data_IF_111921388744
#
_entry.id   IF_111921388744
#
_cell.length_a   1.000
_cell.length_b   1.000
_cell.length_c   1.000
_cell.angle_alpha   90.00
_cell.angle_beta   90.00
_cell.angle_gamma   90.00
#
_symmetry.space_group_name_H-M   'P 1'
#
loop_
_entity.id
_entity.type
_entity.pdbx_description
1 polymer ?
#
# COMPACT_ATOMS: atom_id res chain seq x y z
N UNK A 1 20.85 -1.67 -5.55
CA UNK A 1 19.44 -2.24 -4.40
C UNK A 1 18.29 -1.44 -5.59
N UNK A 2 16.90 -2.29 -5.80
CA UNK A 2 16.30 -1.83 -5.98
C UNK A 2 15.87 -0.27 -5.09
N UNK A 3 15.21 1.07 -6.16
CA UNK A 3 15.05 2.21 -5.35
C UNK A 3 13.39 2.23 -4.94
N UNK A 4 13.04 2.66 -4.40
CA UNK A 4 11.36 2.60 -4.33
C UNK A 4 11.12 4.25 -5.01
N UNK A 5 10.52 3.93 -5.77
CA UNK A 5 9.80 5.47 -6.51
C UNK A 5 8.38 5.61 -5.93
N UNK A 6 7.50 7.03 -6.27
CA UNK A 6 6.47 7.32 -5.50
C UNK A 6 5.45 6.85 -7.03
N UNK A 7 4.38 6.55 -6.19
CA UNK A 7 3.64 5.31 -7.10
C UNK A 7 1.94 6.30 -7.22
N UNK A 8 1.00 5.76 -7.98
CA UNK A 8 -0.42 6.41 -7.98
C UNK A 8 -0.68 5.82 -7.15
N UNK A 9 -1.81 6.43 -6.56
CA UNK A 9 -2.97 5.49 -5.77
C UNK A 9 -3.29 4.22 -6.27
N UNK A 10 -3.73 3.96 -7.52
CA UNK A 10 -4.03 2.95 -8.13
C UNK A 10 -3.31 2.16 -8.30
N UNK A 11 -2.02 2.08 -8.49
CA UNK A 11 -0.52 1.76 -8.38
C UNK A 11 -0.63 0.91 -7.09
N UNK A 12 -0.71 1.22 -6.07
CA UNK A 12 -0.04 1.27 -4.59
C UNK A 12 -1.70 0.19 -4.33
N UNK A 13 -2.60 0.38 -4.56
CA UNK A 13 -3.98 -1.03 -4.29
C UNK A 13 -3.55 -2.00 -5.22
N UNK A 14 -3.38 -1.88 -6.45
CA UNK A 14 -2.89 -3.05 -7.11
C UNK A 14 -1.72 -3.70 -7.02
N UNK A 15 -0.42 -3.44 -6.57
CA UNK A 15 0.08 -3.49 -5.70
C UNK A 15 0.05 -4.30 -4.64
N UNK A 16 -0.88 -4.13 -3.89
CA UNK A 16 -1.25 -4.03 -2.25
C UNK A 16 -1.27 -6.02 -2.79
N UNK A 17 -2.66 -5.96 -3.60
CA UNK A 17 -3.89 -6.66 -3.91
C UNK A 17 -2.93 -8.00 -4.61
N UNK A 18 -1.74 -8.01 -5.26
CA UNK A 18 -0.70 -8.88 -5.12
C UNK A 18 -0.07 -9.63 -3.95
N UNK A 19 -0.08 -8.98 -3.17
CA UNK A 19 0.53 -9.62 -1.50
C UNK A 19 -0.92 -10.33 -0.89
N UNK A 20 -1.78 -10.22 -1.49
CA UNK A 20 -2.89 -11.00 -0.96
C UNK A 20 -3.71 -10.28 -0.01
N UNK A 21 -3.65 -8.33 -0.21
CA UNK A 21 -4.47 -7.82 0.58
C UNK A 21 -6.30 -7.35 -0.37
N UNK A 22 -6.76 -7.71 0.65
CA UNK A 22 -8.26 -7.31 0.40
C UNK A 22 -8.77 -5.89 0.58
N UNK A 23 -9.85 -5.69 0.01
CA UNK A 23 -10.00 -3.92 -0.55
C UNK A 23 -9.99 -3.48 -1.52
N UNK A 24 -9.70 -1.98 -1.42
CA UNK A 24 -9.77 -1.35 0.20
C UNK A 24 -10.89 -0.91 0.23
N UNK A 25 -11.33 -1.62 1.43
CA UNK A 25 -12.85 -0.96 2.03
C UNK A 25 -12.93 0.45 2.40
N UNK A 26 -13.84 0.76 3.01
CA UNK A 26 -14.08 2.36 3.67
C UNK A 26 -15.08 2.34 5.05
N UNK A 27 -14.39 2.52 5.84
CA UNK A 27 -14.39 2.20 6.71
C UNK A 27 -14.74 3.53 7.97
N UNK A 28 -14.52 4.72 7.84
CA UNK A 28 -14.64 5.85 8.77
C UNK A 28 -13.68 6.64 7.93
N UNK A 29 -12.50 7.44 8.25
CA UNK A 29 -12.06 8.64 7.54
C UNK A 29 -11.21 8.23 6.32
N UNK A 30 -10.41 7.17 6.66
CA UNK A 30 -9.28 6.51 5.84
C UNK A 30 -9.83 4.98 5.29
N UNK A 31 -9.38 5.13 3.90
CA UNK A 31 -9.84 3.68 3.47
C UNK A 31 -9.18 2.50 4.42
N UNK A 32 -9.04 1.16 4.25
CA UNK A 32 -7.92 0.63 4.70
C UNK A 32 -8.08 -1.16 3.83
N UNK A 33 -6.96 -1.72 3.93
CA UNK A 33 -7.20 -3.33 3.42
C UNK A 33 -6.72 -3.82 4.50
N UNK A 34 -7.20 -5.41 4.21
CA UNK A 34 -7.05 -6.39 5.41
C UNK A 34 -6.28 -7.67 4.95
N UNK A 35 -5.30 -8.03 5.33
CA UNK A 35 -4.58 -9.38 4.73
C UNK A 35 -4.95 -9.77 6.27
N UNK A 36 -5.85 -11.17 6.36
CA UNK A 36 -6.22 -11.97 7.24
C UNK A 36 -6.40 -11.44 8.41
N UNK A 37 -5.04 -11.07 10.11
CA UNK A 37 -5.76 -10.36 11.13
C UNK A 37 -4.83 -8.97 10.75
N UNK A 38 -4.46 -9.22 10.12
CA UNK A 38 -3.47 -7.54 9.42
C UNK A 38 -4.31 -6.31 9.25
N UNK A 39 -4.61 -5.54 9.58
CA UNK A 39 -5.46 -3.77 8.81
C UNK A 39 -3.88 -3.43 8.44
N UNK A 40 -4.43 -2.84 7.30
CA UNK A 40 -3.53 -1.69 7.00
C UNK A 40 -4.28 -0.30 6.60
N UNK A 41 -3.89 0.94 7.14
CA UNK A 41 -4.46 1.90 6.64
C UNK A 41 -3.97 2.53 5.43
N UNK A 42 -4.32 2.74 4.12
CA UNK A 42 -4.02 3.57 3.37
C UNK A 42 -4.71 4.94 2.72
N UNK A 43 -3.61 5.71 2.23
CA UNK A 43 -4.27 7.05 2.26
C UNK A 43 -5.63 7.26 1.17
N UNK A 44 -5.99 8.41 1.68
CA UNK A 44 -7.16 8.64 0.87
C UNK A 44 -6.85 8.79 -0.69
N UNK A 45 -7.97 8.35 -1.34
CA UNK A 45 -8.03 8.45 -3.06
C UNK A 45 -7.46 9.48 -3.55
N UNK A 46 -8.39 10.50 -3.13
CA UNK A 46 -7.92 11.94 -4.06
C UNK A 46 -6.10 12.38 -3.97
N UNK A 47 -5.45 11.42 -3.20
CA UNK A 47 -4.15 11.77 -3.17
C UNK A 47 -3.65 11.07 -4.47
N UNK A 48 -3.08 12.07 -5.17
CA UNK A 48 -2.63 11.84 -6.83
C UNK A 48 -1.50 11.00 -6.72
N UNK A 49 -0.59 11.38 -5.42
CA UNK A 49 0.57 10.42 -5.58
C UNK A 49 1.24 9.77 -4.36
N UNK A 50 1.25 9.06 -3.90
CA UNK A 50 2.24 8.37 -2.88
C UNK A 50 3.45 8.24 -2.68
N UNK A 51 3.94 9.36 -1.72
CA UNK A 51 5.31 9.48 -1.95
C UNK A 51 6.34 8.71 -1.38
N UNK A 52 7.76 8.37 -1.25
CA UNK A 52 8.25 7.33 -1.36
C UNK A 52 8.58 6.98 0.18
N UNK A 53 8.47 8.37 0.86
CA UNK A 53 8.64 8.45 3.07
C UNK A 53 6.70 7.69 2.71
N UNK A 54 5.43 7.84 2.10
CA UNK A 54 4.20 7.27 2.57
C UNK A 54 4.77 5.53 2.03
N UNK A 55 4.63 5.57 1.35
CA UNK A 55 5.12 4.46 0.41
C UNK A 55 5.92 3.63 1.37
N UNK A 56 7.27 4.04 2.07
CA UNK A 56 8.02 3.37 2.62
C UNK A 56 7.47 2.72 4.26
N UNK A 57 6.11 3.36 4.88
CA UNK A 57 5.66 3.05 6.19
C UNK A 57 4.86 2.05 5.79
N UNK A 58 3.98 2.47 4.54
CA UNK A 58 2.76 1.32 3.97
C UNK A 58 3.43 0.02 4.34
N UNK A 59 4.47 -0.33 3.57
CA UNK A 59 5.36 -1.15 3.16
C UNK A 59 6.04 -1.74 4.34
N UNK A 60 6.55 -0.83 5.37
CA UNK A 60 7.06 -1.69 6.84
C UNK A 60 6.15 -2.03 7.27
N UNK A 61 4.50 -1.59 7.30
CA UNK A 61 3.16 -2.06 8.51
C UNK A 61 2.86 -3.31 7.47
N UNK A 62 2.81 -3.35 6.04
CA UNK A 62 2.55 -4.87 5.54
C UNK A 62 3.45 -5.71 5.84
N UNK A 63 4.54 -5.69 5.93
CA UNK A 63 5.87 -6.94 6.02
C UNK A 63 5.81 -7.05 4.67
N UNK A 64 5.85 -6.06 4.24
CA UNK A 64 6.62 -5.80 2.93
C UNK A 64 7.99 -5.66 2.48
N UNK A 65 9.22 -6.18 1.70
CA UNK A 65 10.43 -5.78 1.88
C UNK A 65 9.99 -4.44 0.51
N UNK A 66 11.24 -4.06 0.00
CA UNK A 66 11.32 -3.43 -1.18
C UNK A 66 11.63 -3.96 -2.18
N UNK A 67 11.91 -5.70 -2.07
CA UNK A 67 12.57 -6.06 -3.23
C UNK A 67 11.28 -6.92 -3.45
N UNK A 68 10.28 -7.30 -2.47
CA UNK A 68 9.12 -8.07 -2.76
C UNK A 68 8.35 -6.90 -3.86
N UNK A 69 8.42 -6.05 -3.17
CA UNK A 69 7.67 -4.72 -3.66
C UNK A 69 7.98 -4.33 -5.27
N UNK A 70 9.16 -4.70 -5.72
CA UNK A 70 9.73 -4.22 -6.47
C UNK A 70 9.18 -5.28 -8.01
N UNK A 71 9.30 -6.69 -7.33
CA UNK A 71 9.09 -7.66 -8.09
C UNK A 71 7.55 -8.20 -8.18
N UNK A 72 6.89 -7.28 -7.48
CA UNK A 72 5.35 -7.70 -7.57
C UNK A 72 4.83 -7.84 -9.50
#
# INVERSE_FOLDING_TARGET
>A
MPKLVAVSWAELIKGLRRFDFDGPFQGGKHPYMVKGDLVLTIPNQHHSEISVDLLTRILKQADISREQWFNR
#
